data_IF_359396326292
#
_entry.id   IF_359396326292
#
_cell.length_a   1.000
_cell.length_b   1.000
_cell.length_c   1.000
_cell.angle_alpha   90.00
_cell.angle_beta   90.00
_cell.angle_gamma   90.00
#
_symmetry.space_group_name_H-M   'P 1'
#
loop_
_entity.id
_entity.type
_entity.pdbx_description
1 polymer ?
#
# COMPACT_ATOMS: atom_id res chain seq x y z
N UNK A 1 56.65 -18.26 -14.39
CA UNK A 1 55.94 -18.47 -13.28
C UNK A 1 55.99 -17.78 -12.52
N UNK A 2 55.14 -16.84 -11.90
CA UNK A 2 54.69 -16.73 -10.72
C UNK A 2 52.83 -16.38 -10.68
N UNK A 3 52.93 -17.40 -10.08
CA UNK A 3 51.20 -17.80 -9.67
C UNK A 3 50.86 -17.09 -8.65
N UNK A 4 49.67 -16.05 -8.93
CA UNK A 4 48.69 -15.53 -7.77
C UNK A 4 47.26 -16.35 -7.21
N UNK A 5 47.35 -17.44 -6.55
CA UNK A 5 46.23 -17.67 -6.24
C UNK A 5 44.95 -16.57 -5.81
N UNK A 6 44.17 -16.83 -6.49
CA UNK A 6 42.85 -15.87 -5.83
C UNK A 6 42.12 -16.56 -4.83
N UNK A 7 42.16 -16.57 -3.76
CA UNK A 7 41.06 -17.07 -2.35
C UNK A 7 39.66 -16.96 -2.73
N UNK A 8 38.84 -18.09 -2.71
CA UNK A 8 37.95 -18.68 -3.01
C UNK A 8 36.86 -17.13 -2.38
N UNK A 9 35.88 -17.18 -3.55
CA UNK A 9 34.20 -16.85 -2.61
C UNK A 9 33.94 -16.29 -1.70
N UNK A 10 33.55 -14.98 -1.13
CA UNK A 10 32.48 -14.77 -0.34
C UNK A 10 31.72 -15.59 -0.09
N UNK A 11 31.44 -16.31 1.47
CA UNK A 11 30.36 -17.40 1.47
C UNK A 11 29.64 -15.35 2.24
N UNK A 12 28.13 -15.68 1.75
CA UNK A 12 26.99 -14.80 2.23
C UNK A 12 26.97 -15.24 3.44
N UNK A 13 26.74 -14.29 4.29
CA UNK A 13 26.41 -14.77 6.30
C UNK A 13 25.08 -15.83 6.26
N UNK A 14 25.06 -16.31 7.01
CA UNK A 14 24.03 -17.33 6.80
C UNK A 14 22.73 -17.30 7.62
N UNK A 15 22.42 -15.37 7.69
CA UNK A 15 21.15 -15.01 7.37
C UNK A 15 20.01 -15.28 6.50
N UNK A 16 20.51 -15.80 5.70
CA UNK A 16 19.56 -16.21 3.89
C UNK A 16 19.36 -17.92 4.25
N UNK A 17 19.17 -18.26 5.06
CA UNK A 17 18.79 -19.92 5.37
C UNK A 17 17.23 -19.48 6.17
N UNK A 18 16.83 -19.47 4.86
CA UNK A 18 14.81 -19.66 5.11
C UNK A 18 14.89 -21.10 5.15
N UNK A 19 15.03 -21.56 6.14
CA UNK A 19 14.73 -23.30 5.97
C UNK A 19 13.90 -23.59 7.26
N UNK A 20 12.59 -23.01 7.43
CA UNK A 20 11.62 -24.12 7.56
C UNK A 20 11.20 -24.33 6.25
N UNK A 21 10.78 -26.40 6.10
CA UNK A 21 10.31 -26.51 4.98
C UNK A 21 9.28 -25.94 4.68
N UNK A 22 8.59 -24.88 3.81
CA UNK A 22 7.48 -24.64 2.94
C UNK A 22 6.72 -25.55 3.03
N UNK A 23 5.99 -26.04 3.29
CA UNK A 23 4.90 -26.89 2.61
C UNK A 23 4.66 -27.21 1.21
N UNK A 24 4.72 -28.41 0.29
CA UNK A 24 4.58 -28.52 -0.63
C UNK A 24 3.24 -27.62 -1.56
N UNK A 25 3.63 -27.06 -2.49
CA UNK A 25 2.87 -25.61 -2.58
C UNK A 25 0.98 -26.90 -3.18
N UNK A 26 0.58 -26.70 -2.21
CA UNK A 26 -0.77 -26.96 -1.96
C UNK A 26 -1.72 -25.94 -2.94
N UNK A 27 -2.03 -27.08 -3.99
CA UNK A 27 -3.30 -26.26 -5.35
C UNK A 27 -4.41 -26.70 -4.75
N UNK A 28 -5.42 -25.47 -4.00
CA UNK A 28 -6.68 -25.97 -3.96
C UNK A 28 -7.32 -25.40 -5.53
N UNK A 29 -8.28 -26.51 -5.26
CA UNK A 29 -9.32 -25.82 -6.52
C UNK A 29 -10.52 -25.76 -5.92
N UNK A 30 -11.42 -24.47 -6.73
CA UNK A 30 -12.52 -24.20 -5.72
C UNK A 30 -13.52 -24.02 -6.95
N UNK A 31 -14.60 -24.50 -6.74
CA UNK A 31 -15.98 -24.67 -7.94
C UNK A 31 -16.34 -23.12 -8.37
N UNK A 32 -16.85 -23.33 -9.59
CA UNK A 32 -17.56 -22.35 -9.72
C UNK A 32 -18.89 -21.71 -8.80
N UNK A 33 -19.79 -22.57 -8.61
CA UNK A 33 -20.95 -22.25 -7.63
C UNK A 33 -20.37 -22.12 -6.40
N UNK A 34 -19.20 -22.75 -5.96
CA UNK A 34 -18.69 -22.00 -4.49
C UNK A 34 -18.30 -20.70 -4.57
N UNK A 35 -17.77 -20.45 -5.28
CA UNK A 35 -17.26 -19.01 -5.54
C UNK A 35 -18.71 -17.85 -5.80
N UNK A 36 -19.04 -17.82 -6.86
CA UNK A 36 -20.53 -17.42 -6.33
C UNK A 36 -21.32 -17.65 -4.79
N UNK A 37 -21.03 -18.50 -4.22
CA UNK A 37 -21.73 -18.59 -2.91
C UNK A 37 -20.85 -17.69 -1.53
N UNK A 38 -19.57 -17.96 -1.83
CA UNK A 38 -18.58 -16.75 -1.54
C UNK A 38 -19.06 -15.34 -1.51
N UNK A 39 -19.24 -14.97 -2.72
CA UNK A 39 -19.23 -13.59 -3.35
C UNK A 39 -21.00 -13.37 -2.94
N UNK A 40 -21.91 -14.04 -3.01
CA UNK A 40 -23.09 -13.75 -2.10
C UNK A 40 -23.03 -13.65 -0.27
N UNK A 41 -22.01 -14.43 0.12
CA UNK A 41 -21.72 -14.24 1.91
C UNK A 41 -21.40 -12.94 2.04
N UNK A 42 -20.26 -12.68 0.91
CA UNK A 42 -19.00 -11.34 1.13
C UNK A 42 -20.13 -10.16 1.00
N UNK A 43 -20.86 -10.23 0.35
CA UNK A 43 -22.06 -9.13 0.25
C UNK A 43 -22.95 -9.02 0.87
N UNK A 44 -23.54 -10.25 1.82
CA UNK A 44 -24.40 -10.02 2.52
C UNK A 44 -23.61 -9.09 4.07
N UNK A 45 -22.32 -9.69 4.58
CA UNK A 45 -21.38 -9.14 5.31
C UNK A 45 -21.33 -7.62 4.90
N UNK A 46 -21.15 -7.14 4.00
CA UNK A 46 -20.91 -5.90 3.56
C UNK A 46 -21.93 -5.23 3.68
N UNK A 47 -23.37 -5.68 3.86
CA UNK A 47 -24.52 -5.51 3.64
C UNK A 47 -25.09 -4.95 5.05
N UNK A 48 -25.03 -5.76 5.97
CA UNK A 48 -25.02 -5.76 7.10
C UNK A 48 -24.45 -4.64 8.14
N UNK A 49 -22.64 -4.74 7.63
CA UNK A 49 -21.86 -3.57 8.03
C UNK A 49 -22.34 -2.16 8.01
N UNK A 50 -23.07 -2.12 6.23
CA UNK A 50 -23.72 -0.69 5.76
C UNK A 50 -25.17 -0.32 6.26
N UNK A 51 -25.53 -1.01 6.97
CA UNK A 51 -27.25 -1.14 7.65
C UNK A 51 -26.75 -0.37 9.27
N UNK A 52 -25.72 -0.97 10.02
CA UNK A 52 -25.29 -0.36 10.62
C UNK A 52 -24.67 0.93 10.87
N UNK A 53 -24.05 1.22 10.48
CA UNK A 53 -23.20 2.57 9.99
C UNK A 53 -23.91 3.52 10.89
N UNK A 54 -22.92 3.98 11.90
CA UNK A 54 -23.56 5.27 12.77
C UNK A 54 -23.22 6.13 13.36
N UNK A 55 -23.72 6.86 14.48
CA UNK A 55 -23.03 7.74 15.07
C UNK A 55 -21.50 7.16 15.85
N UNK A 56 -21.30 5.84 16.42
CA UNK A 56 -19.70 5.48 16.47
C UNK A 56 -19.28 5.40 15.44
N UNK A 57 -18.99 5.50 14.04
CA UNK A 57 -18.49 5.66 13.18
C UNK A 57 -17.58 7.35 12.74
N UNK A 58 -19.04 8.03 12.82
CA UNK A 58 -18.75 9.18 13.23
C UNK A 58 -17.80 10.14 14.23
N UNK A 59 -17.71 9.73 15.40
CA UNK A 59 -17.12 10.03 16.43
C UNK A 59 -16.02 9.32 16.24
N UNK A 60 -16.15 8.06 15.82
CA UNK A 60 -15.03 7.59 15.65
C UNK A 60 -13.91 8.84 14.45
N UNK A 61 -14.03 8.58 13.48
CA UNK A 61 -13.46 9.83 12.31
C UNK A 61 -13.45 11.04 13.61
N UNK A 62 -13.89 11.65 14.15
CA UNK A 62 -13.43 12.73 14.35
C UNK A 62 -12.81 12.98 15.67
N UNK A 63 -12.40 11.92 16.49
CA UNK A 63 -11.34 11.43 17.19
C UNK A 63 -10.21 11.79 16.28
N UNK A 64 -9.94 10.77 15.59
CA UNK A 64 -9.18 10.56 14.68
C UNK A 64 -8.58 12.23 14.17
N UNK A 65 -9.11 13.10 13.70
CA UNK A 65 -8.90 14.14 13.27
C UNK A 65 -8.55 15.28 14.44
N UNK A 66 -8.93 14.43 15.53
CA UNK A 66 -8.86 15.81 16.51
C UNK A 66 -7.73 15.73 17.03
N UNK A 67 -7.05 14.33 17.74
CA UNK A 67 -5.90 13.71 17.83
C UNK A 67 -4.46 14.13 16.94
N UNK A 68 -4.92 13.85 15.29
CA UNK A 68 -3.97 14.34 14.00
C UNK A 68 -3.71 15.45 14.42
N UNK A 69 -4.97 16.90 14.62
CA UNK A 69 -4.46 18.11 14.83
C UNK A 69 -3.77 18.62 16.09
N UNK A 70 -4.53 17.71 16.77
CA UNK A 70 -3.53 18.19 18.07
C UNK A 70 -1.60 17.56 18.09
N UNK A 71 -2.10 16.78 17.31
CA UNK A 71 -0.45 16.11 16.98
C UNK A 71 0.54 17.43 16.16
N UNK A 72 -0.43 17.81 14.91
CA UNK A 72 0.62 18.87 14.48
C UNK A 72 0.51 20.26 15.20
N UNK A 73 -0.32 20.46 15.73
CA UNK A 73 0.53 21.62 16.67
C UNK A 73 0.74 21.62 17.95
N UNK A 74 0.74 20.45 18.51
CA UNK A 74 2.04 19.78 19.36
C UNK A 74 3.35 20.22 18.87
N UNK A 75 3.22 19.05 17.73
CA UNK A 75 4.78 19.41 16.73
C UNK A 75 5.66 20.38 16.32
N UNK A 76 4.28 21.28 15.55
CA UNK A 76 4.72 23.05 15.60
C UNK A 76 5.04 23.62 16.46
N UNK A 77 4.72 23.71 17.25
CA UNK A 77 4.93 24.10 18.83
C UNK A 77 5.80 24.07 19.44
N UNK A 78 6.44 22.71 19.27
CA UNK A 78 7.64 22.20 19.94
C UNK A 78 9.23 22.82 19.41
N UNK A 79 9.00 22.63 18.02
CA UNK A 79 9.89 23.21 16.57
C UNK A 79 10.23 24.65 17.36
N UNK A 80 9.53 25.41 18.25
CA UNK A 80 10.20 26.78 18.83
C UNK A 80 11.12 26.53 20.06
N UNK A 81 11.41 25.26 20.50
CA UNK A 81 12.16 24.58 21.59
C UNK A 81 13.27 23.51 21.06
N UNK A 82 13.45 23.67 19.77
CA UNK A 82 13.83 22.55 18.50
C UNK A 82 15.45 22.32 19.27
N UNK A 83 15.78 24.34 19.69
CA UNK A 83 17.34 23.99 20.20
C UNK A 83 17.89 22.82 21.19
N UNK A 84 16.85 22.64 22.34
CA UNK A 84 17.04 21.54 22.89
C UNK A 84 16.45 19.48 22.19
N UNK A 85 17.78 18.98 22.82
CA UNK A 85 17.62 17.74 22.04
C UNK A 85 16.09 16.86 21.96
N UNK A 86 15.33 16.97 23.51
CA UNK A 86 14.45 16.40 23.92
C UNK A 86 13.19 16.71 23.01
N UNK A 87 13.29 18.33 23.01
CA UNK A 87 11.88 19.19 22.35
C UNK A 87 12.15 18.64 20.98
N UNK A 88 12.93 18.80 20.40
CA UNK A 88 13.06 18.62 18.67
C UNK A 88 12.80 16.87 18.63
N UNK A 89 13.49 16.14 19.35
CA UNK A 89 13.08 14.73 18.95
C UNK A 89 11.25 14.53 18.89
N UNK A 90 10.43 15.21 20.34
CA UNK A 90 9.31 14.88 21.24
C UNK A 90 8.48 16.23 19.57
N UNK A 91 9.39 17.17 18.94
CA UNK A 91 8.22 17.55 18.09
C UNK A 91 8.33 16.72 16.94
N UNK A 92 9.35 16.33 15.93
CA UNK A 92 9.88 15.35 15.36
C UNK A 92 8.37 14.09 15.47
N UNK A 93 8.69 13.50 16.57
CA UNK A 93 7.88 12.14 17.06
C UNK A 93 6.18 12.76 16.02
N UNK A 94 5.73 13.78 17.39
CA UNK A 94 4.51 14.32 16.90
C UNK A 94 4.22 15.44 15.58
N UNK A 95 4.81 15.37 15.03
CA UNK A 95 4.79 15.77 13.46
C UNK A 95 4.19 14.23 12.52
N UNK A 96 5.18 13.43 12.59
CA UNK A 96 4.94 12.00 12.27
C UNK A 96 3.94 11.57 12.39
N UNK A 97 3.67 11.33 13.66
CA UNK A 97 2.22 10.68 14.39
C UNK A 97 0.89 11.41 13.13
N UNK A 98 1.11 12.68 13.44
CA UNK A 98 0.02 13.77 12.92
C UNK A 98 0.01 13.48 11.28
N UNK A 99 1.38 13.31 10.36
CA UNK A 99 1.57 13.00 9.24
C UNK A 99 1.19 11.39 8.99
N UNK A 100 1.34 10.19 9.78
CA UNK A 100 0.96 9.27 9.43
C UNK A 100 -0.89 8.97 9.63
N UNK A 101 -1.23 9.96 10.52
CA UNK A 101 -2.50 9.89 10.95
C UNK A 101 -3.59 10.42 9.50
N UNK A 102 -3.12 11.48 8.99
CA UNK A 102 -3.43 12.36 8.32
C UNK A 102 -3.31 11.77 6.67
N UNK A 103 -2.42 10.93 6.61
CA UNK A 103 -2.23 10.23 5.20
C UNK A 103 -2.93 8.64 5.59
N UNK A 104 -2.85 8.28 6.20
CA UNK A 104 -3.19 6.50 6.50
C UNK A 104 -4.79 6.86 7.13
N UNK A 105 -5.04 7.42 8.09
CA UNK A 105 -6.24 6.83 8.65
C UNK A 105 -7.25 7.57 8.54
N UNK A 106 -6.92 8.84 8.20
CA UNK A 106 -7.75 10.10 7.22
C UNK A 106 -8.10 9.82 6.14
N UNK A 107 -6.90 10.38 5.51
CA UNK A 107 -7.53 10.70 3.69
C UNK A 107 -7.10 9.80 2.79
N UNK A 108 -6.76 8.55 3.07
CA UNK A 108 -6.76 7.26 2.15
C UNK A 108 -8.20 6.89 2.47
N UNK A 109 -8.61 6.81 3.34
CA UNK A 109 -10.12 6.86 4.19
C UNK A 109 -11.23 7.03 3.37
N UNK A 110 -10.94 8.46 4.10
CA UNK A 110 -12.04 9.89 3.39
C UNK A 110 -11.91 9.28 1.58
N UNK A 111 -10.84 9.95 1.08
CA UNK A 111 -10.78 9.47 -0.18
C UNK A 111 -11.23 8.30 -0.82
N UNK A 112 -11.18 7.32 -0.52
CA UNK A 112 -11.94 5.46 -0.97
C UNK A 112 -13.65 5.78 -0.51
N UNK A 113 -13.92 7.06 0.19
CA UNK A 113 -15.77 7.05 0.03
C UNK A 113 -16.43 6.50 1.27
N UNK A 114 -15.30 6.33 2.12
CA UNK A 114 -16.20 5.13 3.44
C UNK A 114 -16.63 6.16 4.22
N UNK A 115 -16.70 7.43 4.29
CA UNK A 115 -17.62 8.42 5.03
C UNK A 115 -18.11 9.31 4.56
N UNK A 116 -18.85 9.32 3.09
CA UNK A 116 -19.40 9.62 1.84
C UNK A 116 -20.69 9.69 2.61
N UNK A 117 -21.17 8.58 3.10
CA UNK A 117 -22.76 8.50 3.92
C UNK A 117 -23.09 9.83 4.80
N UNK A 118 -22.05 10.24 5.53
CA UNK A 118 -22.02 10.89 6.46
C UNK A 118 -22.66 12.52 6.17
N UNK A 119 -22.34 12.54 4.95
CA UNK A 119 -22.87 13.96 4.33
C UNK A 119 -21.70 15.35 4.76
N UNK A 120 -20.79 14.68 5.37
CA UNK A 120 -20.23 16.07 6.29
C UNK A 120 -19.61 16.99 4.86
N UNK A 121 -19.98 18.51 5.24
CA UNK A 121 -19.12 19.12 4.74
C UNK A 121 -17.36 19.18 4.98
N UNK A 122 -16.70 18.46 3.78
CA UNK A 122 -15.09 18.90 3.60
C UNK A 122 -15.05 17.36 4.48
N UNK A 123 -15.32 16.17 4.34
CA UNK A 123 -15.08 14.99 4.49
C UNK A 123 -15.84 13.85 4.24
N UNK A 124 -15.74 14.25 2.84
CA UNK A 124 -15.96 13.46 1.88
C UNK A 124 -14.94 12.93 0.76
N UNK A 125 -15.12 12.00 -0.19
CA UNK A 125 -14.53 11.65 -1.30
C UNK A 125 -14.09 12.48 -2.36
N UNK A 126 -15.34 13.47 -2.54
CA UNK A 126 -15.35 14.51 -3.98
C UNK A 126 -14.06 15.54 -3.41
N UNK A 127 -14.21 15.78 -2.02
CA UNK A 127 -13.30 17.72 -2.45
C UNK A 127 -12.11 17.39 -0.86
N UNK A 128 -12.53 16.06 -0.17
CA UNK A 128 -11.26 15.81 0.67
C UNK A 128 -9.88 16.24 0.26
N UNK A 129 -8.86 16.51 0.42
CA UNK A 129 -7.22 17.13 0.40
C UNK A 129 -6.35 16.47 1.44
N UNK A 130 -5.59 15.38 1.12
CA UNK A 130 -4.37 15.05 2.23
C UNK A 130 -3.29 16.13 2.62
N UNK A 131 -2.94 15.88 3.22
CA UNK A 131 -1.16 16.48 3.44
C UNK A 131 -0.28 15.70 2.67
N UNK A 132 -0.24 15.47 1.22
CA UNK A 132 0.55 14.38 0.49
C UNK A 132 0.77 15.22 -0.84
N UNK A 133 2.05 15.54 -1.46
CA UNK A 133 2.30 15.76 -2.91
C UNK A 133 1.13 15.45 -3.93
N UNK A 134 0.89 14.14 -3.39
CA UNK A 134 0.23 13.90 -4.40
C UNK A 134 -1.58 13.82 -4.33
N UNK A 135 -2.17 14.31 -5.54
CA UNK A 135 -3.50 14.86 -5.73
C UNK A 135 -4.40 13.93 -5.44
N UNK A 136 -5.57 14.55 -4.96
CA UNK A 136 -6.56 13.35 -4.41
C UNK A 136 -7.46 12.93 -5.45
N UNK A 137 -7.53 13.95 -6.62
CA UNK A 137 -8.35 12.89 -8.10
C UNK A 137 -7.45 12.16 -8.79
N UNK A 138 -5.59 12.35 -8.90
CA UNK A 138 -4.75 11.71 -9.16
C UNK A 138 -5.33 10.00 -8.18
N UNK A 139 -4.66 10.35 -6.77
CA UNK A 139 -5.25 8.71 -5.93
C UNK A 139 -6.35 8.20 -6.38
N UNK A 140 -7.36 8.83 -6.60
CA UNK A 140 -8.53 7.99 -7.20
C UNK A 140 -8.91 7.57 -7.86
N UNK A 141 -7.83 8.07 -8.98
CA UNK A 141 -7.92 7.53 -10.55
C UNK A 141 -7.14 6.15 -10.35
N UNK A 142 -5.73 6.84 -10.01
CA UNK A 142 -4.32 5.22 -10.26
C UNK A 142 -5.04 4.50 -8.78
N UNK A 143 -5.54 4.67 -7.40
CA UNK A 143 -5.54 3.60 -6.87
C UNK A 143 -7.07 3.38 -6.25
N UNK A 144 -7.92 3.79 -6.76
CA UNK A 144 -9.30 3.48 -6.19
C UNK A 144 -10.03 3.19 -7.37
N UNK A 145 -9.43 3.61 -8.52
CA UNK A 145 -10.20 2.92 -10.08
C UNK A 145 -9.20 1.57 -10.31
N UNK A 146 -7.97 2.16 -10.99
CA UNK A 146 -7.17 1.36 -11.42
C UNK A 146 -6.52 -0.07 -10.36
N UNK A 147 -6.19 0.82 -9.42
CA UNK A 147 -5.48 -0.60 -8.67
C UNK A 147 -6.94 -1.17 -7.76
N UNK A 148 -8.09 -1.06 -6.84
CA UNK A 148 -8.97 -1.78 -6.94
C UNK A 148 -9.81 -2.35 -7.45
N UNK A 149 -9.90 -1.69 -9.11
CA UNK A 149 -10.75 -2.56 -9.81
C UNK A 149 -9.33 -3.53 -10.70
N UNK A 150 -8.40 -3.53 -11.06
CA UNK A 150 -7.76 -4.72 -11.26
C UNK A 150 -6.69 -5.21 -10.34
N UNK A 151 -6.76 -5.13 -9.19
CA UNK A 151 -5.44 -5.81 -8.03
C UNK A 151 -5.01 -6.87 -8.54
N UNK A 152 -3.44 -6.38 -8.14
CA UNK A 152 -2.65 -7.58 -8.75
C UNK A 152 -2.45 -8.35 -10.10
N UNK A 153 -3.04 -7.74 -11.13
CA UNK A 153 -3.42 -7.89 -12.70
C UNK A 153 -2.16 -7.53 -13.25
N UNK A 154 -0.96 -8.46 -13.34
CA UNK A 154 0.17 -7.93 -14.21
C UNK A 154 -0.23 -7.34 -15.99
N UNK A 155 0.31 -5.99 -15.72
CA UNK A 155 0.24 -5.66 -16.65
C UNK A 155 -1.16 -4.15 -16.94
N UNK A 156 -1.83 -4.43 -16.20
CA UNK A 156 -2.95 -3.59 -15.66
C UNK A 156 -3.08 -2.55 -13.89
N UNK A 157 -2.43 -3.49 -12.88
CA UNK A 157 -2.15 -2.78 -11.78
C UNK A 157 -1.31 -2.07 -12.08
N UNK A 158 -0.95 -1.16 -11.89
CA UNK A 158 0.18 -0.76 -11.96
C UNK A 158 1.01 0.08 -10.57
N UNK A 159 0.40 -0.45 -9.43
CA UNK A 159 1.28 -0.48 -8.23
C UNK A 159 2.09 -2.01 -7.93
N UNK A 160 1.64 -2.92 -9.05
CA UNK A 160 2.86 -3.83 -9.06
C UNK A 160 4.11 -3.14 -9.34
N UNK A 161 4.86 -3.15 -8.30
CA UNK A 161 6.21 -1.94 -8.47
C UNK A 161 6.27 -0.56 -8.87
N UNK A 162 5.28 0.02 -9.07
CA UNK A 162 5.01 1.19 -9.01
C UNK A 162 5.78 1.70 -10.44
N UNK A 163 5.88 0.73 -11.82
CA UNK A 163 6.51 1.21 -12.91
C UNK A 163 8.15 1.06 -13.16
N UNK A 164 8.79 0.98 -11.35
CA UNK A 164 10.00 1.11 -11.60
C UNK A 164 11.11 -0.04 -10.69
N UNK A 165 10.02 -1.17 -10.21
CA UNK A 165 10.44 -2.38 -9.38
C UNK A 165 9.80 -3.42 -10.57
N UNK A 166 10.31 -4.66 -10.80
CA UNK A 166 10.23 -5.85 -10.98
C UNK A 166 10.01 -6.58 -9.65
N UNK A 167 8.24 -6.59 -9.46
CA UNK A 167 7.69 -7.84 -8.47
C UNK A 167 7.23 -8.63 -8.63
N UNK A 168 6.76 -9.23 -10.03
CA UNK A 168 6.01 -10.40 -10.34
C UNK A 168 7.09 -11.16 -11.70
N UNK A 169 7.57 -12.81 -11.50
CA UNK A 169 7.93 -13.60 -12.50
C UNK A 169 7.68 -12.59 -14.13
N UNK A 170 5.80 -12.74 -14.37
CA UNK A 170 5.79 -12.33 -15.79
C UNK A 170 6.16 -11.38 -16.15
N UNK A 171 6.59 -10.53 -15.38
CA UNK A 171 7.42 -9.02 -15.95
C UNK A 171 8.84 -9.25 -16.59
N UNK A 172 9.00 -9.10 -17.53
CA UNK A 172 10.47 -9.66 -18.25
C UNK A 172 11.43 -9.15 -17.62
N UNK A 173 12.43 -9.60 -17.07
CA UNK A 173 13.55 -9.43 -16.98
C UNK A 173 14.71 -8.44 -17.63
N UNK A 174 15.07 -7.40 -17.58
CA UNK A 174 16.34 -7.00 -17.96
C UNK A 174 17.19 -6.31 -16.94
N UNK A 175 18.73 -5.77 -17.43
CA UNK A 175 19.49 -5.47 -16.26
C UNK A 175 19.00 -4.10 -15.46
N UNK A 176 17.94 -3.47 -15.86
CA UNK A 176 17.33 -2.26 -15.24
C UNK A 176 17.29 -2.94 -13.70
N UNK A 177 16.87 -3.73 -13.67
CA UNK A 177 16.51 -4.52 -12.23
C UNK A 177 17.60 -4.89 -11.68
N UNK A 178 18.54 -5.07 -11.81
CA UNK A 178 20.10 -5.47 -11.14
C UNK A 178 19.88 -3.90 -9.85
N UNK A 179 19.30 -3.23 -10.08
CA UNK A 179 18.73 -1.55 -9.39
C UNK A 179 17.41 -2.12 -8.38
N UNK A 180 17.06 -3.27 -8.29
CA UNK A 180 15.77 -3.18 -7.69
C UNK A 180 15.54 -2.80 -6.13
N UNK A 181 16.55 -3.58 -5.49
CA UNK A 181 16.89 -2.81 -4.02
C UNK A 181 17.27 -1.66 -4.08
N UNK A 182 18.03 -0.73 -4.96
CA UNK A 182 18.10 0.65 -4.67
C UNK A 182 16.71 1.14 -5.09
N UNK A 183 16.39 1.18 -5.65
CA UNK A 183 15.05 1.71 -6.78
C UNK A 183 14.20 1.66 -5.46
N UNK A 184 13.59 0.37 -4.39
CA UNK A 184 13.01 0.10 -3.73
C UNK A 184 13.11 0.87 -3.12
N UNK A 185 14.33 0.89 -2.69
CA UNK A 185 15.03 1.66 -0.95
C UNK A 185 14.99 3.32 -1.36
N UNK A 186 14.96 3.69 -2.42
CA UNK A 186 14.63 5.31 -3.20
C UNK A 186 13.05 5.95 -3.47
N UNK A 187 12.51 4.96 -2.84
CA UNK A 187 11.30 4.81 -3.96
C UNK A 187 10.86 5.12 -2.39
N UNK A 188 10.78 3.98 -1.26
CA UNK A 188 10.14 3.73 0.40
C UNK A 188 10.82 5.42 1.02
N UNK A 189 11.83 6.39 1.04
CA UNK A 189 12.28 7.32 1.19
C UNK A 189 11.27 8.51 0.68
N UNK A 190 10.85 8.20 -0.40
CA UNK A 190 10.47 9.47 -1.73
C UNK A 190 8.44 8.81 -1.73
N UNK A 191 8.24 7.90 -1.09
CA UNK A 191 6.87 7.04 -1.34
C UNK A 191 6.41 7.99 -2.10
N UNK A 192 5.20 9.62 -1.23
CA UNK A 192 4.74 10.36 -1.86
C UNK A 192 4.98 11.04 -3.11
N UNK A 193 6.17 10.65 -3.98
CA UNK A 193 6.84 11.63 -4.83
C UNK A 193 6.86 10.46 -6.24
N UNK A 194 6.64 8.95 -5.87
CA UNK A 194 6.21 7.43 -6.63
C UNK A 194 5.04 8.04 -7.02
N UNK A 195 3.89 7.63 -5.54
CA UNK A 195 2.89 7.83 -5.22
C UNK A 195 2.08 8.66 -6.66
N UNK A 196 2.80 10.45 -6.61
CA UNK A 196 2.43 11.00 -7.44
C UNK A 196 2.74 11.21 -9.18
N UNK A 197 4.21 9.96 -8.93
CA UNK A 197 4.31 10.26 -10.43
C UNK A 197 4.46 8.63 -11.40
N UNK A 198 3.91 7.88 -10.65
CA UNK A 198 3.98 6.76 -11.06
C UNK A 198 2.50 6.21 -11.88
N UNK A 199 1.49 7.81 -12.20
CA UNK A 199 0.43 7.40 -12.89
C UNK A 199 0.63 8.54 -14.09
N UNK A 200 1.97 9.07 -14.17
CA UNK A 200 2.22 9.75 -15.28
C UNK A 200 2.48 8.78 -16.37
N UNK A 201 2.43 7.53 -15.97
CA UNK A 201 2.45 6.53 -17.38
C UNK A 201 3.50 7.21 -18.36
N UNK A 202 5.00 7.54 -17.90
CA UNK A 202 5.69 8.16 -18.85
C UNK A 202 6.12 7.16 -20.19
N UNK A 203 6.02 5.78 -19.56
CA UNK A 203 6.12 4.82 -20.71
C UNK A 203 5.14 4.88 -22.02
N UNK A 204 4.12 5.05 -21.66
CA UNK A 204 2.98 5.16 -22.55
C UNK A 204 3.34 6.42 -23.07
N UNK A 205 3.80 7.47 -22.82
CA UNK A 205 4.13 8.67 -23.43
C UNK A 205 5.30 8.21 -24.15
N UNK A 206 6.14 7.85 -23.85
CA UNK A 206 7.42 7.28 -24.63
C UNK A 206 7.49 6.12 -25.95
N UNK A 207 6.25 5.32 -25.53
CA UNK A 207 5.51 4.68 -25.95
C UNK A 207 4.59 5.21 -27.53
N UNK A 208 4.27 6.48 -27.23
CA UNK A 208 3.42 7.04 -28.54
C UNK A 208 1.94 6.56 -28.50
N UNK A 209 1.47 5.79 -26.98
CA UNK A 209 0.01 5.19 -26.71
C UNK A 209 -1.02 6.05 -25.91
N UNK A 210 0.30 7.21 -25.52
CA UNK A 210 -0.69 8.42 -24.87
C UNK A 210 0.12 9.95 -25.47
N UNK A 211 -0.60 10.62 -25.83
CA UNK A 211 0.19 12.16 -26.11
C UNK A 211 0.31 13.01 -24.94
N UNK A 212 1.34 13.79 -25.17
CA UNK A 212 1.72 14.67 -24.41
C UNK A 212 0.69 15.72 -23.81
N UNK A 213 -0.15 16.51 -25.06
CA UNK A 213 -1.33 17.48 -24.71
C UNK A 213 -1.90 16.94 -23.84
N UNK A 214 -2.54 15.92 -23.61
CA UNK A 214 -3.07 15.00 -22.76
C UNK A 214 -2.52 14.60 -21.19
N UNK A 215 -1.79 15.05 -21.18
CA UNK A 215 -0.90 14.72 -19.63
C UNK A 215 -0.35 15.97 -19.67
N UNK A 216 0.23 16.75 -20.32
CA UNK A 216 0.61 18.03 -19.55
C UNK A 216 -0.31 19.00 -18.76
N UNK A 217 -1.90 18.82 -18.75
CA UNK A 217 -2.70 19.83 -18.13
C UNK A 217 -2.55 19.08 -16.51
N UNK A 218 -2.30 17.54 -16.51
CA UNK A 218 -2.29 17.19 -15.41
C UNK A 218 -1.37 17.41 -14.22
N UNK A 219 0.06 17.26 -14.96
CA UNK A 219 1.36 17.79 -14.38
C UNK A 219 1.26 18.75 -13.94
N UNK A 220 0.74 19.76 -14.43
CA UNK A 220 0.89 21.11 -14.31
C UNK A 220 -0.15 21.51 -12.56
N UNK A 221 -1.27 20.63 -13.18
CA UNK A 221 -1.80 20.37 -11.45
C UNK A 221 -1.70 19.67 -10.10
N UNK A 222 -0.58 18.72 -10.39
CA UNK A 222 0.45 17.72 -9.51
C UNK A 222 1.37 19.10 -9.06
N UNK A 223 2.04 19.53 -10.06
CA UNK A 223 3.26 20.41 -9.36
C UNK A 223 2.71 21.33 -8.87
N UNK A 224 1.05 22.37 -8.86
CA UNK A 224 0.89 23.15 -8.60
C UNK A 224 0.53 22.88 -6.77
N UNK A 225 0.06 21.63 -6.71
CA UNK A 225 -0.34 20.84 -5.21
C UNK A 225 0.90 20.86 -4.57
N UNK A 226 2.13 20.03 -5.12
CA UNK A 226 3.25 19.52 -4.84
C UNK A 226 3.80 20.95 -4.37
N UNK A 227 3.95 21.48 -5.26
CA UNK A 227 4.68 22.87 -4.79
C UNK A 227 4.07 23.95 -3.54
N UNK A 228 2.97 23.51 -3.55
CA UNK A 228 1.93 24.13 -2.12
C UNK A 228 2.52 23.38 -0.65
N UNK A 229 2.77 22.19 -1.23
CA UNK A 229 2.92 21.35 0.21
C UNK A 229 4.75 21.57 0.13
N UNK A 230 5.20 21.59 -0.55
CA UNK A 230 7.02 22.08 -0.61
C UNK A 230 6.85 23.52 0.04
N UNK A 231 6.34 24.36 -0.26
CA UNK A 231 6.51 25.96 0.17
C UNK A 231 6.43 25.64 1.63
N UNK A 232 4.90 25.18 1.85
CA UNK A 232 4.48 25.16 3.31
C UNK A 232 5.74 24.08 4.12
N UNK A 233 5.91 23.21 4.11
CA UNK A 233 6.49 22.34 4.85
C UNK A 233 7.89 22.85 5.08
N UNK A 234 8.60 23.72 3.58
CA UNK A 234 10.20 23.45 3.63
C UNK A 234 10.75 24.96 3.42
N UNK A 235 9.51 26.01 3.61
CA UNK A 235 9.58 27.84 3.70
C UNK A 235 8.83 28.54 4.73
N UNK A 236 7.68 27.89 4.54
CA UNK A 236 6.86 28.95 5.52
C UNK A 236 6.77 28.23 6.77
N UNK A 237 6.79 27.10 7.10
CA UNK A 237 6.94 26.62 8.44
C UNK A 237 8.49 26.37 9.35
N UNK A 238 9.94 26.59 8.87
CA UNK A 238 11.28 26.98 8.98
C UNK A 238 11.08 28.33 9.00
N UNK A 239 10.34 29.05 8.55
CA UNK A 239 10.62 30.99 8.37
C UNK A 239 9.58 31.23 9.70
N UNK A 240 8.41 30.69 10.20
CA UNK A 240 7.99 30.99 10.99
C UNK A 240 9.18 30.49 12.39
N UNK A 241 9.75 30.13 12.31
CA UNK A 241 10.56 29.47 13.55
C UNK A 241 12.04 30.43 13.50
N UNK A 242 12.30 31.80 12.48
CA UNK A 242 13.00 32.68 12.26
C UNK A 242 14.10 31.96 12.44
N UNK A 243 15.45 32.09 13.64
CA UNK A 243 16.39 31.42 13.78
C UNK A 243 16.89 29.93 13.69
N UNK A 244 15.73 29.24 14.27
CA UNK A 244 15.50 28.23 14.02
C UNK A 244 14.80 27.03 12.75
N UNK A 245 15.07 27.88 11.75
CA UNK A 245 14.91 27.63 10.36
C UNK A 245 15.33 26.35 9.97
N UNK A 246 16.40 26.25 9.90
CA UNK A 246 17.44 24.53 10.09
C UNK A 246 16.71 23.64 10.60
N UNK A 247 16.65 24.09 11.89
CA UNK A 247 15.99 22.79 13.01
C UNK A 247 14.56 22.50 12.34
N UNK A 248 13.78 23.72 12.03
CA UNK A 248 12.26 23.04 11.84
C UNK A 248 12.48 22.54 10.14
N UNK A 249 13.31 22.93 9.53
CA UNK A 249 13.58 22.12 8.03
C UNK A 249 13.64 20.99 8.21
N UNK A 250 14.66 20.84 8.87
CA UNK A 250 15.32 19.12 9.51
C UNK A 250 14.10 18.78 9.72
N UNK A 251 13.31 19.23 10.76
CA UNK A 251 12.21 18.43 11.51
C UNK A 251 11.16 17.56 10.47
N UNK A 252 10.63 18.89 9.70
CA UNK A 252 9.50 18.59 8.83
C UNK A 252 9.91 17.33 7.69
N UNK A 253 11.46 17.64 7.13
CA UNK A 253 12.33 16.21 6.64
C UNK A 253 12.18 15.15 7.21
N UNK A 254 12.53 14.92 8.32
CA UNK A 254 12.71 13.79 8.53
C UNK A 254 10.82 13.40 9.14
N UNK A 255 10.30 14.10 9.53
CA UNK A 255 8.56 13.74 9.66
C UNK A 255 7.92 12.88 8.61
N UNK A 256 8.05 14.05 7.20
CA UNK A 256 7.95 13.19 5.48
C UNK A 256 8.49 11.86 5.42
N UNK A 257 10.11 11.65 5.98
CA UNK A 257 10.60 10.39 5.83
C UNK A 257 9.94 9.39 6.23
N UNK A 258 9.46 9.33 7.53
CA UNK A 258 9.13 8.72 8.47
C UNK A 258 7.90 8.18 8.19
N UNK A 259 7.20 9.10 7.52
CA UNK A 259 5.78 9.13 6.76
C UNK A 259 5.72 7.99 5.66
N UNK A 260 6.55 8.71 4.95
CA UNK A 260 7.47 7.85 3.64
C UNK A 260 7.47 6.16 3.89
N UNK A 261 8.20 5.95 4.59
CA UNK A 261 8.90 4.89 5.46
C UNK A 261 8.08 4.06 5.58
N UNK A 262 7.00 4.49 6.44
CA UNK A 262 5.83 3.51 6.95
C UNK A 262 4.74 3.23 6.60
N UNK A 263 4.15 4.43 5.27
CA UNK A 263 3.22 4.26 4.50
C UNK A 263 3.70 3.23 3.57
N UNK A 264 5.08 2.85 2.91
CA UNK A 264 5.77 2.54 1.68
C UNK A 264 5.64 0.55 2.33
N UNK A 265 6.12 0.76 4.15
CA UNK A 265 6.17 -0.38 4.41
C UNK A 265 5.12 -1.26 4.72
N UNK A 266 3.93 -0.36 5.05
CA UNK A 266 2.28 -1.00 5.02
C UNK A 266 1.60 -1.51 3.70
N UNK A 267 2.21 -1.00 2.96
CA UNK A 267 1.16 -0.74 1.15
C UNK A 267 1.97 -2.09 0.59
N UNK A 268 3.39 -2.28 1.05
CA UNK A 268 3.97 -3.03 0.33
C UNK A 268 3.56 -4.71 0.70
N UNK A 269 3.46 -4.76 2.31
CA UNK A 269 3.34 -5.85 2.60
C UNK A 269 1.62 -5.98 2.26
N UNK A 270 0.88 -4.93 2.24
CA UNK A 270 -0.25 -5.78 1.60
C UNK A 270 -0.87 -6.07 0.59
N UNK A 271 0.05 -6.31 -0.58
CA UNK A 271 -0.04 -6.78 -2.35
C UNK A 271 1.74 -7.41 -2.16
N UNK A 272 2.16 -7.53 -1.59
CA UNK A 272 3.80 -8.42 -2.18
C UNK A 272 4.29 -9.50 -1.00
N UNK A 273 3.89 -9.61 -0.04
CA UNK A 273 4.64 -10.57 0.86
C UNK A 273 4.58 -12.21 0.13
N UNK A 274 5.06 -12.83 0.86
CA UNK A 274 4.57 -14.48 0.46
C UNK A 274 3.50 -14.56 0.48
N UNK A 275 3.08 -15.66 -0.42
CA UNK A 275 1.68 -16.18 -0.62
C UNK A 275 0.69 -15.59 -1.18
N UNK A 276 0.80 -14.01 -1.45
CA UNK A 276 0.22 -13.51 -2.70
C UNK A 276 0.38 -13.86 -3.65
N UNK A 277 -0.88 -13.82 -4.54
CA UNK A 277 -1.17 -13.96 -6.13
C UNK A 277 -1.07 -13.06 -6.78
N UNK A 278 -0.51 -13.13 -7.79
CA UNK A 278 -0.61 -12.06 -9.16
C UNK A 278 -1.51 -12.80 -10.40
N UNK A 279 -1.84 -12.05 -10.89
CA UNK A 279 -2.73 -12.79 -12.09
C UNK A 279 -2.90 -11.94 -13.38
N UNK A 280 -3.39 -12.77 -14.32
CA UNK A 280 -3.05 -12.80 -15.38
C UNK A 280 -4.27 -12.05 -16.35
N UNK A 281 -4.36 -10.54 -17.47
CA UNK A 281 -5.56 -10.10 -17.70
C UNK A 281 -6.70 -11.03 -18.14
N UNK A 282 -6.28 -12.63 -18.50
CA UNK A 282 -6.46 -13.69 -19.53
C UNK A 282 -7.56 -14.38 -18.47
N UNK A 283 -6.83 -14.87 -17.43
CA UNK A 283 -7.42 -15.18 -15.76
C UNK A 283 -8.47 -14.55 -15.30
N UNK A 284 -8.67 -13.46 -15.83
CA UNK A 284 -9.60 -12.42 -15.09
C UNK A 284 -10.69 -11.64 -15.83
N UNK A 285 -10.52 -12.12 -17.39
CA UNK A 285 -11.35 -11.62 -18.22
C UNK A 285 -13.03 -12.11 -18.09
N UNK A 286 -13.68 -11.50 -17.74
CA UNK A 286 -15.61 -11.69 -17.86
C UNK A 286 -15.22 -12.05 -16.33
N UNK A 287 -14.68 -11.76 -15.27
CA UNK A 287 -15.03 -11.51 -13.79
C UNK A 287 -16.35 -11.79 -13.21
N UNK A 288 -17.11 -12.82 -12.82
CA UNK A 288 -18.09 -12.31 -11.70
C UNK A 288 -17.85 -11.98 -10.77
N UNK A 289 -18.74 -11.50 -9.81
CA UNK A 289 -18.47 -10.58 -8.46
C UNK A 289 -18.04 -11.22 -7.47
N UNK A 290 -18.49 -12.89 -7.51
CA UNK A 290 -17.46 -13.78 -6.58
C UNK A 290 -15.91 -14.24 -6.93
N UNK A 291 -15.91 -14.50 -8.54
CA UNK A 291 -14.17 -14.18 -8.92
C UNK A 291 -13.71 -12.91 -8.71
N UNK A 292 -14.31 -12.13 -8.58
CA UNK A 292 -13.52 -10.30 -8.14
C UNK A 292 -12.92 -10.52 -6.47
N UNK A 293 -14.05 -11.21 -6.01
CA UNK A 293 -14.00 -11.19 -4.50
C UNK A 293 -12.84 -11.95 -4.10
N UNK A 294 -12.33 -13.30 -4.58
CA UNK A 294 -11.41 -14.30 -4.56
C UNK A 294 -10.35 -13.45 -5.17
N UNK A 295 -10.30 -13.50 -6.13
CA UNK A 295 -8.99 -12.57 -6.67
C UNK A 295 -8.42 -11.23 -5.43
N UNK A 296 -9.34 -10.29 -5.00
CA UNK A 296 -9.04 -9.45 -3.97
C UNK A 296 -8.60 -10.18 -2.90
N UNK A 297 -9.17 -11.39 -2.02
CA UNK A 297 -8.37 -11.70 -0.93
C UNK A 297 -7.05 -12.43 -1.28
N UNK A 298 -7.10 -13.26 -2.66
CA UNK A 298 -5.65 -13.84 -3.08
C UNK A 298 -4.95 -12.74 -3.47
N UNK A 299 -4.83 -11.85 -4.16
CA UNK A 299 -4.07 -10.77 -3.95
C UNK A 299 -3.77 -9.37 -3.19
N UNK A 300 -4.36 -10.14 -1.81
CA UNK A 300 -3.73 -9.59 -0.87
C UNK A 300 -3.08 -10.47 0.26
N UNK A 301 -2.66 -9.29 1.64
CA UNK A 301 -2.21 -10.10 2.39
C UNK A 301 -2.57 -8.78 4.17
N UNK A 302 -2.46 -9.19 5.26
CA UNK A 302 -3.03 -9.00 6.59
C UNK A 302 -1.60 -9.05 7.26
N UNK A 303 -1.51 -8.20 8.19
CA UNK A 303 -0.35 -7.79 8.87
C UNK A 303 -1.29 -7.58 10.61
N UNK A 304 -1.09 -8.78 11.33
CA UNK A 304 -1.11 -8.62 12.71
C UNK A 304 -0.51 -7.84 13.42
N UNK A 305 -1.28 -7.11 14.31
CA UNK A 305 -1.07 -5.82 15.42
C UNK A 305 -1.75 -5.79 16.60
N UNK A 306 -1.41 -4.47 17.51
CA UNK A 306 -2.41 -3.75 17.97
C UNK A 306 -3.58 -3.42 17.49
N UNK A 307 -4.34 -2.51 18.70
CA UNK A 307 -5.56 -1.85 18.07
C UNK A 307 -4.50 -0.28 17.68
N UNK A 308 -3.77 0.36 18.43
CA UNK A 308 -2.46 1.07 18.23
C UNK A 308 -1.54 0.80 16.68
N UNK A 309 -1.12 -0.26 16.61
CA UNK A 309 -0.72 -0.58 14.83
C UNK A 309 -2.11 -0.47 14.07
N UNK A 310 -2.93 -1.02 13.76
CA UNK A 310 -4.21 -0.82 13.11
C UNK A 310 -4.57 0.71 13.28
N UNK A 311 -4.49 1.82 13.55
CA UNK A 311 -4.73 2.73 13.77
C UNK A 311 -3.69 3.41 12.95
N UNK A 312 -2.35 3.29 13.21
CA UNK A 312 -1.46 3.86 12.78
C UNK A 312 -1.19 3.07 11.12
N UNK A 313 -1.12 2.31 10.88
CA UNK A 313 -1.63 1.55 9.32
C UNK A 313 -2.50 2.11 8.21
N UNK A 314 -4.02 2.77 8.91
CA UNK A 314 -4.68 3.43 8.69
C UNK A 314 -5.77 2.24 8.37
N UNK A 315 -6.45 1.17 9.44
CA UNK A 315 -6.48 -0.10 8.82
C UNK A 315 -6.03 -0.99 8.00
N UNK A 316 -4.76 -0.33 7.12
CA UNK A 316 -4.27 -1.21 5.98
C UNK A 316 -3.30 -3.02 6.41
N UNK A 317 -3.39 -2.51 7.43
CA UNK A 317 -2.91 -3.83 8.12
C UNK A 317 -4.29 -5.15 7.81
N UNK A 318 -5.47 -4.91 7.81
CA UNK A 318 -6.28 -5.86 7.36
C UNK A 318 -6.88 -5.32 5.99
N UNK A 319 -5.99 -5.47 4.52
CA UNK A 319 -5.72 -5.47 3.26
C UNK A 319 -6.51 -6.32 2.55
N UNK A 320 -6.72 -7.38 2.90
CA UNK A 320 -7.89 -8.55 2.55
C UNK A 320 -9.50 -7.46 2.68
N UNK A 321 -9.41 -7.32 4.16
CA UNK A 321 -10.82 -6.43 4.10
C UNK A 321 -10.79 -5.23 3.92
N UNK A 322 -10.11 -4.42 3.21
CA UNK A 322 -10.01 -3.41 2.69
C UNK A 322 -10.47 -3.86 0.76
N UNK A 323 -9.69 -4.20 0.74
CA UNK A 323 -9.66 -4.94 -0.91
C UNK A 323 -11.03 -5.22 -1.21
N UNK A 324 -11.89 -6.31 -0.58
CA UNK A 324 -13.36 -7.04 -0.12
C UNK A 324 -14.29 -5.41 -0.12
N UNK A 325 -14.12 -4.80 0.90
CA UNK A 325 -14.97 -3.53 0.92
C UNK A 325 -14.32 -2.20 1.65
N UNK A 326 -13.76 -1.69 0.42
CA UNK A 326 -13.17 -0.49 0.41
C UNK A 326 -13.61 1.00 0.86
N UNK A 327 -14.85 0.87 0.40
CA UNK A 327 -15.80 1.48 0.97
C UNK A 327 -16.44 2.06 2.84
N UNK A 328 -16.08 0.80 3.01
CA UNK A 328 -16.61 0.81 4.11
C UNK A 328 -15.55 1.21 5.25
N UNK A 329 -16.60 2.06 6.47
CA UNK A 329 -15.03 2.66 7.22
C UNK A 329 -14.10 1.69 7.83
N UNK A 330 -12.89 1.85 7.96
CA UNK A 330 -11.68 1.22 8.22
C UNK A 330 -11.54 0.69 9.34
N UNK A 331 -12.05 1.58 10.15
CA UNK A 331 -12.12 0.98 11.84
C UNK A 331 -12.94 -0.21 11.80
N UNK A 332 -13.90 -0.70 10.91
CA UNK A 332 -14.67 -1.77 11.31
C UNK A 332 -13.82 -3.11 10.65
N UNK A 333 -13.05 -3.02 10.02
CA UNK A 333 -12.33 -4.14 9.07
C UNK A 333 -11.73 -5.04 10.38
N UNK A 334 -10.98 -4.50 11.57
CA UNK A 334 -10.81 -5.89 12.48
C UNK A 334 -12.33 -6.22 13.02
N UNK A 335 -13.16 -5.81 12.93
CA UNK A 335 -14.53 -6.66 13.51
C UNK A 335 -15.26 -7.46 12.54
N UNK A 336 -14.71 -7.64 10.80
CA UNK A 336 -15.08 -8.03 9.88
C UNK A 336 -13.94 -9.21 9.50
N UNK A 337 -13.22 -9.40 10.06
CA UNK A 337 -11.88 -10.07 9.50
C UNK A 337 -12.03 -11.38 10.01
N UNK A 338 -12.61 -11.45 11.42
CA UNK A 338 -12.61 -12.80 12.05
C UNK A 338 -13.97 -13.67 11.07
N UNK A 339 -14.99 -13.02 10.35
CA UNK A 339 -15.80 -13.64 9.76
C UNK A 339 -15.56 -13.77 8.46
N UNK A 340 -15.17 -12.97 7.77
CA UNK A 340 -13.58 -13.38 6.30
C UNK A 340 -13.19 -14.03 6.42
N UNK A 341 -12.12 -14.73 7.60
CA UNK A 341 -11.38 -15.72 7.59
C UNK A 341 -12.32 -17.09 7.71
N UNK A 342 -13.50 -17.21 8.43
CA UNK A 342 -14.42 -18.12 8.69
C UNK A 342 -15.29 -18.42 7.01
N UNK A 343 -15.43 -17.35 6.26
CA UNK A 343 -15.22 -17.53 5.09
C UNK A 343 -14.16 -18.56 4.13
N UNK A 344 -12.86 -17.91 4.64
CA UNK A 344 -11.83 -18.72 3.95
C UNK A 344 -11.86 -20.07 4.69
N UNK A 345 -11.94 -20.59 5.91
CA UNK A 345 -11.20 -21.38 5.93
C UNK A 345 -12.62 -22.57 6.11
N UNK A 346 -13.83 -22.37 5.95
CA UNK A 346 -15.31 -23.26 4.95
C UNK A 346 -15.00 -23.38 3.65
N UNK A 347 -14.46 -22.78 2.94
CA UNK A 347 -13.89 -22.52 1.23
C UNK A 347 -12.22 -22.96 0.89
N UNK A 348 -11.81 -23.64 1.99
CA UNK A 348 -10.83 -23.92 1.88
C UNK A 348 -9.44 -23.07 1.28
N UNK A 349 -10.12 -21.88 1.79
CA UNK A 349 -9.16 -20.70 1.21
C UNK A 349 -8.68 -20.23 1.56
N UNK A 350 -6.55 -19.70 1.16
CA UNK A 350 -5.81 -19.37 2.18
C UNK A 350 -6.21 -17.63 2.88
N UNK A 351 -6.36 -17.37 3.89
CA UNK A 351 -6.38 -16.18 4.57
C UNK A 351 -4.86 -15.69 4.68
N UNK A 352 -4.15 -15.04 4.19
CA UNK A 352 -2.75 -14.80 4.06
C UNK A 352 -2.26 -13.37 5.14
N UNK A 353 -2.20 -13.87 6.26
CA UNK A 353 -1.68 -13.11 7.55
C UNK A 353 -0.53 -13.35 8.60
N UNK A 354 0.20 -12.15 8.74
CA UNK A 354 1.49 -12.55 9.46
C UNK A 354 1.83 -11.28 9.90
N UNK A 355 2.79 -11.91 11.11
CA UNK A 355 3.88 -10.34 11.38
C UNK A 355 4.27 -9.45 10.75
N UNK A 356 4.11 -8.03 11.23
CA UNK A 356 4.66 -7.09 10.15
C UNK A 356 6.29 -7.10 9.87
N UNK A 357 7.29 -8.09 10.94
CA UNK A 357 8.65 -7.83 10.27
C UNK A 357 8.49 -9.40 9.55
N UNK A 358 7.78 -10.10 9.42
CA UNK A 358 7.62 -11.21 8.71
C UNK A 358 7.02 -10.61 7.54
N UNK A 359 6.41 -10.09 7.17
CA UNK A 359 5.62 -9.61 5.62
C UNK A 359 6.93 -8.81 5.21
N UNK A 360 7.15 -7.47 5.78
CA UNK A 360 8.56 -6.85 5.17
C UNK A 360 9.53 -7.87 4.56
N UNK A 361 9.92 -8.29 5.34
CA UNK A 361 11.39 -9.47 5.39
C UNK A 361 11.12 -10.03 4.08
N UNK A 362 9.52 -11.05 3.42
CA UNK A 362 9.28 -11.45 2.58
C UNK A 362 9.22 -10.42 1.17
N UNK A 363 8.74 -9.13 1.46
CA UNK A 363 8.56 -8.31 0.92
C UNK A 363 10.23 -8.08 0.08
N UNK A 364 10.96 -7.76 1.16
CA UNK A 364 12.36 -7.24 0.45
C UNK A 364 13.16 -8.42 -0.20
N UNK A 365 13.30 -10.10 0.25
CA UNK A 365 13.44 -11.13 -0.51
C UNK A 365 12.77 -11.04 -1.27
N UNK A 366 11.62 -10.99 -1.67
CA UNK A 366 11.00 -10.82 -3.31
C UNK A 366 12.24 -9.51 -3.86
N UNK A 367 11.58 -8.42 -3.71
CA UNK A 367 12.74 -7.23 -4.49
C UNK A 367 14.28 -7.81 -4.82
N UNK A 368 14.97 -8.36 -3.79
CA UNK A 368 16.21 -8.93 -4.32
C UNK A 368 16.40 -10.35 -4.86
N UNK A 369 15.25 -11.33 -4.89
CA UNK A 369 15.14 -12.07 -5.55
C UNK A 369 14.98 -11.60 -7.10
N UNK A 370 13.78 -10.51 -7.06
CA UNK A 370 13.41 -10.51 -8.10
C UNK A 370 14.54 -8.78 -9.40
N UNK A 371 15.84 -8.71 -8.53
CA UNK A 371 16.76 -8.19 -9.30
C UNK A 371 17.95 -8.81 -9.96
N UNK A 372 17.49 -10.06 -9.58
CA UNK A 372 18.68 -11.06 -10.23
C UNK A 372 17.67 -11.50 -11.52
N UNK A 373 18.22 -12.15 -12.91
CA UNK A 373 17.96 -12.89 -13.87
C UNK A 373 17.37 -14.27 -13.25
N UNK A 374 16.28 -15.11 -13.85
CA UNK A 374 15.56 -15.57 -13.53
C UNK A 374 16.65 -16.94 -13.93
N UNK A 375 17.60 -17.03 -14.28
CA UNK A 375 18.34 -18.46 -14.71
C UNK A 375 19.68 -18.40 -13.35
N UNK A 376 19.57 -17.16 -12.37
CA UNK A 376 20.29 -17.36 -11.45
C UNK A 376 19.61 -17.97 -9.78
N UNK A 377 18.23 -17.72 -10.26
CA UNK A 377 17.68 -17.85 -8.82
C UNK A 377 15.96 -18.74 -9.10
N UNK A 378 16.26 -19.52 -10.12
CA UNK A 378 15.06 -20.97 -10.43
C UNK A 378 13.51 -20.03 -10.23
N UNK A 379 12.80 -20.98 -11.04
CA UNK A 379 10.98 -20.55 -10.59
C UNK A 379 11.00 -20.26 -9.27
N UNK A 380 10.17 -19.41 -8.80
CA UNK A 380 9.22 -19.67 -7.52
C UNK A 380 8.89 -20.65 -7.53
N UNK A 381 8.00 -21.86 -6.53
CA UNK A 381 6.95 -23.23 -6.58
C UNK A 381 5.60 -22.09 -6.73
N UNK A 382 4.70 -22.64 -7.82
CA UNK A 382 3.46 -21.71 -8.42
C UNK A 382 2.21 -22.65 -6.88
N UNK A 383 2.38 -21.67 -5.57
CA UNK A 383 1.46 -21.89 -4.62
C UNK A 383 0.12 -20.89 -5.14
N UNK A 384 -0.65 -21.40 -5.26
CA UNK A 384 -1.98 -20.50 -5.68
C UNK A 384 -3.41 -21.44 -5.68
N UNK A 385 -4.44 -20.62 -5.56
CA UNK A 385 -5.66 -20.95 -5.69
C UNK A 385 -5.89 -21.27 -7.26
N UNK A 386 -6.53 -22.25 -7.70
CA UNK A 386 -6.71 -22.60 -9.09
C UNK A 386 -9.08 -22.29 -9.18
N UNK A 387 -9.18 -21.67 -10.01
CA UNK A 387 -10.28 -20.94 -9.82
C UNK A 387 -11.38 -21.67 -11.36
N UNK A 388 -12.12 -22.53 -10.83
CA UNK A 388 -13.30 -23.42 -11.68
C UNK A 388 -14.06 -21.98 -12.25
N UNK A 389 -13.77 -21.32 -13.60
CA UNK A 389 -14.08 -20.33 -14.39
C UNK A 389 -15.58 -20.45 -14.62
N UNK A 390 -15.84 -21.40 -15.03
CA UNK A 390 -17.58 -21.75 -15.53
C UNK A 390 -18.13 -23.05 -15.29
N UNK A 391 -19.32 -22.95 -14.98
CA UNK A 391 -19.59 -24.19 -15.06
C UNK A 391 -19.96 -25.20 -15.24
N UNK A 392 -19.32 -26.34 -15.01
CA UNK A 392 -18.64 -27.59 -15.86
C UNK A 392 -20.38 -27.70 -16.10
N UNK A 393 -20.25 -28.16 -17.36
CA UNK A 393 -21.36 -28.78 -18.18
C UNK A 393 -21.77 -29.90 -17.68
N UNK A 394 -22.96 -30.22 -16.98
CA UNK A 394 -23.29 -31.31 -16.30
C UNK A 394 -23.99 -32.66 -17.75
#
# INVERSE_FOLDING_TARGET
MFGLSVPGFLALPGFLKFGGRDPEPEVTVIGYDDVEALGRELDALRDEVVADLGAADREYIYRIIKAQRGFEVAGRGLMYLGFLPPFWLAGVGALSISKILDNMEIGHNVMHGQYDWMREPGLNSRVFEWDTVCPADQWKHSHNYMHHTYTNIVGRDRDIGYGILRMDEAQRWNPYYLGNPLYATALMFLFEWGVMLHDLEAENVIQGKRRWSDVKPLVRGWWRKAGRQVLKDYVLFPALTGPLFVSTLLGNATANVVRNVWAYSIIFCGHFPSGVQSFTEDETADETRGQWYLRQMLGSANITGSPLFHIMSGNLSHQIEHHLFPDIPAHRYPEMAPRVRELCERYDLPYNTGGFFRQIGTVWAKIFRFALPPSLVGRAPVSGVIVERRKTAA
#
